data_IF_208127808913
#
_entry.id   IF_208127808913
#
_cell.length_a   1.000
_cell.length_b   1.000
_cell.length_c   1.000
_cell.angle_alpha   90.00
_cell.angle_beta   90.00
_cell.angle_gamma   90.00
#
_symmetry.space_group_name_H-M   'P 1'
#
loop_
_entity.id
_entity.type
_entity.pdbx_description
1 polymer ?
#
# COMPACT_ATOMS: atom_id res chain seq x y z
N UNK A 1 -79.64 -10.96 -24.29
CA UNK A 1 -77.72 -10.62 -24.56
C UNK A 1 -77.47 -9.03 -23.29
N UNK A 2 -78.23 -8.05 -23.07
CA UNK A 2 -77.42 -6.91 -22.16
C UNK A 2 -77.12 -7.77 -20.45
N UNK A 3 -78.06 -8.83 -20.29
CA UNK A 3 -77.64 -9.48 -18.71
C UNK A 3 -76.18 -10.05 -18.80
N UNK A 4 -75.78 -10.65 -20.17
CA UNK A 4 -74.58 -11.48 -20.12
C UNK A 4 -73.67 -10.55 -19.94
N UNK A 5 -73.81 -9.61 -20.89
CA UNK A 5 -72.09 -8.49 -20.79
C UNK A 5 -72.40 -7.74 -19.48
N UNK A 6 -73.40 -7.62 -18.65
CA UNK A 6 -72.97 -7.14 -16.91
C UNK A 6 -72.32 -8.15 -16.43
N UNK A 7 -72.54 -9.69 -16.80
CA UNK A 7 -72.20 -10.90 -15.75
C UNK A 7 -70.56 -10.64 -16.36
N UNK A 8 -70.05 -10.56 -17.37
CA UNK A 8 -68.65 -10.25 -18.15
C UNK A 8 -67.97 -9.75 -17.34
N UNK A 9 -68.62 -8.27 -17.48
CA UNK A 9 -68.06 -7.15 -16.71
C UNK A 9 -67.87 -7.01 -15.12
N UNK A 10 -68.43 -7.83 -14.73
CA UNK A 10 -68.36 -8.27 -12.97
C UNK A 10 -67.02 -9.01 -12.75
N UNK A 11 -66.96 -10.05 -14.05
CA UNK A 11 -65.68 -11.23 -13.76
C UNK A 11 -64.61 -10.42 -14.06
N UNK A 12 -65.04 -9.38 -14.91
CA UNK A 12 -63.31 -9.06 -15.09
C UNK A 12 -62.68 -7.79 -13.69
N UNK A 13 -63.82 -6.98 -13.18
CA UNK A 13 -63.67 -6.62 -11.86
C UNK A 13 -62.86 -7.59 -10.74
N UNK A 14 -63.21 -8.28 -10.76
CA UNK A 14 -62.71 -9.34 -9.27
C UNK A 14 -61.41 -9.92 -9.81
N UNK A 15 -60.58 -9.81 -10.88
CA UNK A 15 -59.43 -10.31 -11.38
C UNK A 15 -58.38 -9.33 -11.21
N UNK A 16 -59.08 -8.00 -10.66
CA UNK A 16 -57.91 -7.21 -10.47
C UNK A 16 -57.89 -6.82 -9.31
N UNK A 17 -58.09 -7.41 -8.05
CA UNK A 17 -57.87 -7.85 -6.90
C UNK A 17 -56.72 -8.76 -6.48
N UNK A 18 -55.55 -8.78 -7.57
CA UNK A 18 -54.16 -9.29 -7.00
C UNK A 18 -53.88 -9.25 -5.79
N UNK A 19 -53.46 -10.08 -4.92
CA UNK A 19 -52.35 -9.56 -3.72
C UNK A 19 -51.35 -9.20 -3.93
N UNK A 20 -51.41 -8.00 -3.75
CA UNK A 20 -50.12 -6.91 -3.28
C UNK A 20 -49.68 -7.64 -2.17
N UNK A 21 -49.05 -8.49 -2.07
CA UNK A 21 -48.37 -9.53 -1.25
C UNK A 21 -47.25 -8.29 -1.11
N UNK A 22 -47.55 -7.07 0.05
CA UNK A 22 -46.57 -6.56 0.89
C UNK A 22 -45.50 -7.56 1.20
N UNK A 23 -44.26 -7.79 0.61
CA UNK A 23 -42.93 -8.52 1.08
C UNK A 23 -42.75 -7.91 2.00
N UNK A 24 -43.07 -8.10 3.72
CA UNK A 24 -42.04 -7.50 4.81
C UNK A 24 -40.85 -7.17 4.52
N UNK A 25 -40.20 -5.96 3.50
CA UNK A 25 -38.85 -5.39 3.75
C UNK A 25 -38.31 -6.18 5.31
N UNK A 26 -38.24 -7.18 5.69
CA UNK A 26 -37.39 -7.35 7.04
C UNK A 26 -36.27 -6.48 6.40
N UNK A 27 -36.53 -5.28 7.72
CA UNK A 27 -35.42 -3.92 8.08
C UNK A 27 -33.98 -5.08 7.85
N UNK A 28 -33.37 -5.34 7.23
CA UNK A 28 -32.39 -6.26 7.40
C UNK A 28 -31.37 -4.92 8.24
N UNK A 29 -31.74 -4.90 9.67
CA UNK A 29 -30.43 -4.21 10.58
C UNK A 29 -29.65 -4.93 10.09
N UNK A 30 -28.31 -4.18 9.38
CA UNK A 30 -27.19 -4.32 8.72
C UNK A 30 -26.05 -4.92 10.36
N UNK A 31 -25.60 -5.69 10.16
CA UNK A 31 -24.86 -6.19 10.97
C UNK A 31 -23.89 -5.43 11.31
N UNK A 32 -23.31 -4.87 12.75
CA UNK A 32 -22.91 -3.52 12.68
C UNK A 32 -21.18 -3.97 12.44
N UNK A 33 -20.66 -5.00 12.61
CA UNK A 33 -19.20 -5.93 12.41
C UNK A 33 -19.21 -5.48 10.70
N UNK A 34 -20.18 -5.74 9.77
CA UNK A 34 -20.59 -5.85 8.44
C UNK A 34 -20.32 -3.98 7.93
N UNK A 35 -21.23 -3.46 8.60
CA UNK A 35 -21.53 -2.23 8.20
C UNK A 35 -19.99 -1.52 8.67
N UNK A 36 -18.98 -1.76 9.87
CA UNK A 36 -17.92 -0.82 9.99
C UNK A 36 -17.31 -1.19 9.07
N UNK A 37 -16.85 -2.46 8.52
CA UNK A 37 -15.86 -3.28 8.02
C UNK A 37 -16.15 -2.27 6.48
N UNK A 38 -17.64 -2.52 6.06
CA UNK A 38 -17.26 -1.81 4.99
C UNK A 38 -16.88 -0.64 4.16
N UNK A 39 -17.25 0.26 5.39
CA UNK A 39 -16.84 1.73 5.53
C UNK A 39 -15.76 1.94 5.80
N UNK A 40 -15.33 1.26 6.69
CA UNK A 40 -13.48 1.82 6.49
C UNK A 40 -12.92 0.50 5.04
N UNK A 41 -13.17 -0.27 4.82
CA UNK A 41 -12.49 -0.43 3.00
C UNK A 41 -13.00 0.32 2.29
N UNK A 42 -14.36 1.06 2.28
CA UNK A 42 -14.38 2.23 0.84
C UNK A 42 -13.27 3.10 1.35
N UNK A 43 -13.41 4.13 2.70
CA UNK A 43 -12.50 5.37 3.16
C UNK A 43 -11.11 4.64 2.58
N UNK A 44 -10.46 3.44 2.77
CA UNK A 44 -9.15 3.48 2.25
C UNK A 44 -9.02 3.55 0.96
N UNK A 45 -10.38 2.84 -0.01
CA UNK A 45 -10.38 2.92 -1.18
C UNK A 45 -10.15 4.08 -1.44
N UNK A 46 -11.39 5.56 -0.92
CA UNK A 46 -11.16 6.66 -1.04
C UNK A 46 -9.68 7.42 -0.81
N UNK A 47 -9.03 6.71 -0.49
CA UNK A 47 -8.00 7.86 0.50
C UNK A 47 -6.50 7.19 -0.65
N UNK A 48 -6.80 6.30 -1.49
CA UNK A 48 -5.83 5.58 -2.57
C UNK A 48 -6.00 6.69 -3.26
N UNK A 49 -7.53 6.92 -3.91
CA UNK A 49 -7.97 7.47 -4.85
C UNK A 49 -7.73 9.32 -4.88
N UNK A 50 -7.40 9.01 -3.66
CA UNK A 50 -6.86 10.97 -3.38
C UNK A 50 -8.66 11.66 -3.01
N UNK A 51 -9.55 10.78 -2.52
CA UNK A 51 -11.31 11.38 -2.74
C UNK A 51 -11.26 11.89 -1.35
N UNK A 52 -10.65 13.23 -0.84
CA UNK A 52 -11.17 13.36 0.70
C UNK A 52 -12.39 12.84 1.13
N UNK A 53 -13.24 14.05 0.30
CA UNK A 53 -14.46 14.21 0.81
C UNK A 53 -15.15 13.10 1.54
N UNK A 54 -15.13 11.84 0.22
CA UNK A 54 -15.79 10.23 0.20
C UNK A 54 -14.78 9.61 1.12
N UNK A 55 -13.79 10.07 1.66
CA UNK A 55 -12.89 9.13 2.53
C UNK A 55 -13.20 9.60 4.19
N UNK A 56 -13.53 10.72 4.20
CA UNK A 56 -14.09 11.24 5.56
C UNK A 56 -15.66 10.88 5.65
N UNK A 57 -16.48 10.74 4.82
CA UNK A 57 -17.79 10.57 4.95
C UNK A 57 -18.13 8.83 5.09
N UNK A 58 -16.93 8.32 4.80
CA UNK A 58 -17.14 6.50 5.18
C UNK A 58 -16.41 6.59 6.43
N UNK A 59 -15.20 7.32 6.90
CA UNK A 59 -15.12 7.03 8.29
C UNK A 59 -15.81 7.56 9.14
N UNK A 60 -16.68 8.61 9.13
CA UNK A 60 -17.91 8.80 9.70
C UNK A 60 -18.84 7.76 10.07
N UNK A 61 -19.45 7.50 8.60
CA UNK A 61 -19.94 6.65 8.58
C UNK A 61 -19.75 5.15 9.55
N UNK A 62 -18.54 4.91 9.59
CA UNK A 62 -18.02 3.74 10.52
C UNK A 62 -17.97 4.18 11.91
N UNK A 63 -17.56 5.93 12.13
CA UNK A 63 -17.46 5.68 13.81
C UNK A 63 -18.97 5.48 14.38
N UNK A 64 -20.02 5.63 13.26
CA UNK A 64 -21.29 4.92 13.81
C UNK A 64 -21.20 4.12 14.40
N UNK A 65 -20.77 2.67 14.04
CA UNK A 65 -20.45 1.52 14.46
C UNK A 65 -19.30 1.21 15.02
N UNK A 66 -18.72 2.32 15.69
CA UNK A 66 -17.35 2.02 16.55
C UNK A 66 -17.99 1.28 18.05
N UNK A 67 -16.99 0.68 18.20
CA UNK A 67 -16.54 -0.36 19.38
C UNK A 67 -15.39 -0.39 20.39
N UNK A 68 -15.00 -0.86 21.34
CA UNK A 68 -13.69 -1.08 21.85
C UNK A 68 -12.50 -1.68 20.94
N UNK A 69 -13.35 -2.61 19.98
CA UNK A 69 -12.35 -3.27 19.31
C UNK A 69 -12.08 -2.92 18.27
N UNK A 70 -13.19 -1.97 17.76
CA UNK A 70 -12.91 -1.34 16.33
C UNK A 70 -12.19 -0.14 16.49
N UNK A 71 -11.97 0.34 17.53
CA UNK A 71 -10.89 1.69 17.41
C UNK A 71 -10.04 1.73 16.88
N UNK A 72 -9.23 0.96 16.97
CA UNK A 72 -7.85 0.72 16.44
C UNK A 72 -7.87 0.72 14.97
N UNK A 73 -8.90 0.29 14.37
CA UNK A 73 -9.01 0.59 12.98
C UNK A 73 -9.27 2.04 12.11
N UNK A 74 -10.38 2.12 13.42
CA UNK A 74 -11.10 3.48 13.06
C UNK A 74 -10.06 4.63 12.90
N UNK A 75 -9.29 5.01 13.91
CA UNK A 75 -8.66 5.82 14.07
C UNK A 75 -7.28 5.71 13.16
N UNK A 76 -6.37 4.35 12.70
CA UNK A 76 -5.76 4.34 11.46
C UNK A 76 -6.08 4.86 10.36
N UNK A 77 -7.28 4.89 10.12
CA UNK A 77 -8.44 4.93 9.06
C UNK A 77 -7.85 6.57 9.04
N UNK A 78 -8.68 7.29 10.15
CA UNK A 78 -8.20 8.83 10.22
C UNK A 78 -6.69 9.38 10.28
N UNK A 79 -5.85 8.71 10.42
CA UNK A 79 -4.38 9.03 10.43
C UNK A 79 -4.37 8.80 8.53
N UNK A 80 -4.53 8.04 8.18
CA UNK A 80 -4.14 7.80 6.89
C UNK A 80 -5.00 8.91 6.24
N UNK A 81 -6.02 9.66 6.29
CA UNK A 81 -6.49 10.50 5.77
C UNK A 81 -6.29 11.89 6.44
N UNK A 82 -5.79 12.17 6.95
CA UNK A 82 -4.97 13.21 7.48
C UNK A 82 -3.60 13.09 6.85
N UNK A 83 -2.99 11.97 7.21
CA UNK A 83 -1.86 11.88 5.81
C UNK A 83 -2.30 12.54 4.72
N UNK A 84 -2.74 12.09 4.13
CA UNK A 84 -3.19 12.68 2.74
C UNK A 84 -3.53 13.82 2.46
N UNK A 85 -4.14 14.51 3.73
CA UNK A 85 -4.49 16.13 3.43
C UNK A 85 -3.18 16.88 4.44
N UNK A 86 -2.25 16.13 4.53
CA UNK A 86 -0.95 16.60 5.12
C UNK A 86 -0.70 17.27 6.27
N UNK A 87 -1.83 16.95 7.02
CA UNK A 87 -2.39 17.18 8.49
C UNK A 87 -1.23 16.32 9.63
N UNK A 88 -0.44 16.80 9.48
CA UNK A 88 0.93 15.81 9.75
C UNK A 88 0.36 15.46 11.55
N UNK A 89 0.21 16.47 12.26
CA UNK A 89 0.04 16.36 13.53
C UNK A 89 -1.38 15.44 13.97
N UNK A 90 -2.26 16.03 13.31
CA UNK A 90 -3.71 15.02 13.90
C UNK A 90 -3.23 13.48 12.47
N UNK A 91 -2.65 13.36 12.01
CA UNK A 91 -2.38 12.15 11.37
C UNK A 91 -1.57 11.35 12.64
N UNK A 92 0.01 11.91 12.87
CA UNK A 92 0.21 11.21 14.46
C UNK A 92 -0.63 10.75 15.27
N UNK A 93 -1.30 11.74 15.64
CA UNK A 93 -2.25 11.92 17.10
C UNK A 93 -3.12 10.24 16.72
N UNK A 94 -3.53 9.99 15.65
CA UNK A 94 -4.70 9.37 15.19
C UNK A 94 -3.71 8.01 15.17
N UNK A 95 -2.92 7.92 14.62
CA UNK A 95 -1.76 6.78 14.10
C UNK A 95 -1.96 6.11 15.91
N UNK A 96 -1.30 7.15 16.54
CA UNK A 96 -0.91 7.18 17.86
C UNK A 96 -2.29 6.43 19.04
N UNK A 97 -3.44 6.96 18.91
CA UNK A 97 -4.51 6.48 19.16
C UNK A 97 -4.88 4.61 18.84
N UNK A 98 -4.58 4.84 17.57
CA UNK A 98 -5.12 3.54 16.97
C UNK A 98 -4.27 2.46 17.11
N UNK A 99 -2.73 2.82 17.95
CA UNK A 99 -1.77 1.65 18.76
C UNK A 99 -2.29 1.00 20.03
N UNK A 100 -2.95 2.69 20.85
CA UNK A 100 -3.21 2.60 22.33
C UNK A 100 -4.49 1.86 22.36
N UNK A 101 -5.33 2.01 21.34
CA UNK A 101 -6.46 1.15 21.31
C UNK A 101 -6.45 -0.32 20.95
N UNK A 102 -5.42 -0.70 20.44
CA UNK A 102 -4.85 -2.21 20.04
C UNK A 102 -3.86 -2.80 20.25
N UNK A 103 -2.98 -2.86 20.75
CA UNK A 103 -1.45 -2.66 20.74
C UNK A 103 -1.11 -3.99 19.49
N UNK A 104 -2.09 -5.07 19.67
CA UNK A 104 -1.65 -6.02 18.62
C UNK A 104 -1.64 -6.20 17.12
N UNK A 105 -2.96 -4.70 16.78
CA UNK A 105 -3.11 -4.50 15.40
C UNK A 105 -1.29 -3.86 14.63
N UNK A 106 -1.36 -5.35 14.30
CA UNK A 106 -0.01 -5.04 13.28
C UNK A 106 -0.32 -3.90 11.84
N UNK A 107 -1.38 -4.06 11.58
CA UNK A 107 -2.07 -3.33 10.60
C UNK A 107 -1.95 -1.45 11.02
N UNK A 108 -2.19 -1.20 11.91
CA UNK A 108 -2.42 -0.03 12.74
C UNK A 108 -1.08 0.46 12.54
N UNK A 109 -0.26 -0.61 13.08
CA UNK A 109 1.38 -0.21 13.87
C UNK A 109 2.52 -0.28 12.55
N UNK A 110 1.55 -0.93 11.20
CA UNK A 110 2.21 -0.73 10.06
C UNK A 110 2.11 0.55 9.11
N UNK A 111 1.29 0.89 9.31
CA UNK A 111 0.49 2.54 9.38
C UNK A 111 1.52 3.42 9.40
N UNK A 112 1.28 3.47 11.04
CA UNK A 112 2.21 4.28 11.67
C UNK A 112 3.97 4.35 11.48
N UNK A 113 4.32 2.91 11.26
CA UNK A 113 5.59 3.23 10.92
C UNK A 113 5.78 3.50 9.77
N UNK A 114 5.12 3.22 8.65
CA UNK A 114 5.10 4.16 7.53
C UNK A 114 4.97 5.40 6.86
N UNK A 115 4.14 5.98 7.94
CA UNK A 115 3.82 7.31 8.40
C UNK A 115 5.17 8.43 8.81
N UNK A 116 5.62 7.62 10.23
CA UNK A 116 7.41 7.68 10.91
C UNK A 116 8.47 7.84 9.13
N UNK A 117 8.39 6.77 8.72
CA UNK A 117 9.43 6.61 7.60
C UNK A 117 9.38 7.87 6.65
N UNK A 118 7.90 8.26 6.11
CA UNK A 118 7.79 8.81 5.01
C UNK A 118 8.01 10.46 5.68
N UNK A 119 8.14 10.56 7.12
CA UNK A 119 8.69 11.74 8.01
C UNK A 119 9.92 12.13 7.86
N UNK A 120 11.10 11.11 7.40
CA UNK A 120 12.35 11.29 7.99
C UNK A 120 12.75 10.58 9.19
N UNK A 121 11.35 9.97 10.36
CA UNK A 121 11.68 9.80 11.34
C UNK A 121 12.10 8.25 11.51
N UNK A 122 13.35 7.76 10.99
CA UNK A 122 13.48 6.11 10.63
C UNK A 122 13.99 5.09 11.67
N UNK A 123 14.07 5.73 13.01
CA UNK A 123 14.47 5.26 13.72
C UNK A 123 13.07 4.70 14.79
N UNK A 124 12.37 5.44 14.55
CA UNK A 124 11.22 5.51 15.33
C UNK A 124 9.99 4.40 14.10
N UNK A 125 9.94 4.76 12.63
CA UNK A 125 9.43 4.27 12.20
C UNK A 125 10.37 2.68 12.29
N UNK A 126 11.61 2.25 12.36
CA UNK A 126 12.21 1.02 12.67
C UNK A 126 11.57 0.30 14.05
N UNK A 127 11.31 0.36 15.04
CA UNK A 127 10.99 0.54 16.13
C UNK A 127 9.81 -0.04 15.80
N UNK A 128 8.71 0.15 14.93
CA UNK A 128 7.43 -0.28 15.43
C UNK A 128 7.17 -1.22 14.09
N UNK A 129 8.33 -1.39 12.70
CA UNK A 129 8.07 -2.09 12.04
C UNK A 129 8.74 -2.84 12.21
N UNK A 130 9.53 -3.17 13.34
CA UNK A 130 10.10 -4.48 13.67
C UNK A 130 9.04 -5.98 14.26
N UNK A 131 8.32 -4.96 15.44
CA UNK A 131 7.19 -5.60 15.56
C UNK A 131 5.87 -6.05 15.01
N UNK A 132 5.77 -5.79 13.80
CA UNK A 132 5.07 -6.02 12.29
C UNK A 132 5.36 -6.96 12.10
N UNK A 133 6.53 -6.87 11.60
CA UNK A 133 8.09 -8.05 10.94
C UNK A 133 7.66 -9.32 11.69
N UNK A 134 7.58 -9.36 13.20
CA UNK A 134 8.08 -10.40 13.92
C UNK A 134 6.06 -11.03 14.14
N UNK A 135 5.39 -10.52 13.93
CA UNK A 135 3.92 -11.07 13.71
C UNK A 135 3.57 -12.22 12.63
N UNK A 136 3.91 -13.06 13.07
CA UNK A 136 3.72 -14.38 12.11
C UNK A 136 2.09 -14.74 11.29
N UNK A 137 0.96 -13.99 11.99
CA UNK A 137 -0.15 -14.10 11.54
C UNK A 137 -0.02 -12.46 10.45
N UNK A 138 0.57 -11.62 10.36
CA UNK A 138 0.35 -10.93 9.42
C UNK A 138 0.90 -11.17 7.89
N UNK A 139 -0.11 -10.60 7.28
CA UNK A 139 0.03 -11.59 5.74
C UNK A 139 1.05 -10.41 4.94
N UNK A 140 1.03 -8.97 5.78
CA UNK A 140 2.22 -8.21 4.50
C UNK A 140 3.39 -8.11 5.49
N UNK A 141 3.69 -9.33 5.86
CA UNK A 141 5.53 -9.38 6.40
C UNK A 141 6.38 -9.06 5.55
N UNK A 142 6.41 -9.73 4.14
CA UNK A 142 7.22 -9.30 3.26
C UNK A 142 7.52 -7.89 3.22
N UNK A 143 6.42 -6.83 2.91
CA UNK A 143 6.27 -5.60 2.89
C UNK A 143 7.25 -5.13 4.52
N UNK A 144 6.60 -5.53 5.44
CA UNK A 144 7.02 -5.08 7.07
C UNK A 144 8.56 -5.34 7.12
N UNK A 145 9.16 -6.32 6.66
CA UNK A 145 10.66 -6.68 6.42
C UNK A 145 11.60 -5.64 5.06
N UNK A 146 10.90 -5.14 4.30
CA UNK A 146 10.94 -4.21 3.47
C UNK A 146 10.86 -3.07 4.36
N UNK A 147 10.06 -2.34 4.49
CA UNK A 147 10.26 -1.18 5.30
C UNK A 147 11.29 -1.13 6.41
N UNK A 148 11.65 -1.84 7.23
CA UNK A 148 12.38 -2.65 8.10
C UNK A 148 13.94 -2.28 7.27
N UNK A 149 14.79 -3.12 6.53
CA UNK A 149 15.21 -2.87 5.40
C UNK A 149 15.63 -1.38 5.41
N UNK A 150 14.91 -0.39 4.72
CA UNK A 150 14.58 0.69 3.96
C UNK A 150 14.75 1.61 5.34
N UNK A 151 14.44 1.44 6.57
CA UNK A 151 15.03 2.23 8.06
C UNK A 151 16.14 1.99 7.98
N UNK A 152 16.88 0.92 8.31
CA UNK A 152 18.26 0.33 8.34
C UNK A 152 18.79 1.38 7.18
N UNK A 153 18.82 1.09 6.02
CA UNK A 153 19.59 1.51 5.20
C UNK A 153 19.98 3.35 5.60
N UNK A 154 18.89 3.82 5.98
CA UNK A 154 18.84 5.25 6.34
C UNK A 154 19.30 5.80 7.42
N UNK A 155 19.27 4.59 8.10
CA UNK A 155 19.73 4.66 9.51
C UNK A 155 21.91 3.94 9.71
N UNK A 156 22.11 4.05 8.24
CA UNK A 156 23.57 3.10 8.25
C UNK A 156 23.62 1.64 8.39
N UNK A 157 22.64 1.15 9.12
CA UNK A 157 22.73 -0.11 8.88
C UNK A 157 22.79 -1.04 8.13
N UNK A 158 23.62 -1.06 7.12
CA UNK A 158 23.74 -1.86 5.94
C UNK A 158 23.61 -3.25 5.66
N UNK A 159 24.38 -3.73 6.44
CA UNK A 159 24.15 -5.02 6.61
C UNK A 159 22.99 -5.78 6.95
N UNK A 160 22.23 -5.47 8.25
CA UNK A 160 20.55 -5.44 8.86
C UNK A 160 20.28 -4.89 7.65
N UNK A 161 20.06 -4.26 6.93
CA UNK A 161 18.90 -3.70 5.58
C UNK A 161 19.01 -5.05 4.95
N UNK A 162 20.08 -5.34 4.27
CA UNK A 162 20.33 -6.48 3.29
C UNK A 162 20.04 -8.04 3.88
N UNK A 163 19.65 -8.05 5.36
CA UNK A 163 19.39 -9.69 6.09
C UNK A 163 17.83 -9.00 5.79
N UNK A 164 17.21 -8.22 6.28
CA UNK A 164 15.92 -7.45 5.70
C UNK A 164 14.93 -7.58 4.56
N UNK A 165 15.92 -7.10 3.89
CA UNK A 165 15.54 -7.41 1.80
C UNK A 165 15.46 -8.77 1.62
N UNK A 166 16.53 -9.97 2.02
CA UNK A 166 16.69 -11.36 2.07
C UNK A 166 15.49 -11.95 2.60
N UNK A 167 14.72 -11.57 3.73
CA UNK A 167 14.04 -12.27 4.60
C UNK A 167 12.56 -11.36 3.83
N UNK A 168 12.15 -10.36 3.16
CA UNK A 168 11.26 -9.87 2.39
C UNK A 168 11.35 -10.76 0.96
N UNK A 169 12.26 -11.05 0.55
CA UNK A 169 12.39 -11.98 -0.78
C UNK A 169 12.05 -13.42 -0.42
N UNK A 170 12.63 -13.87 0.91
CA UNK A 170 12.19 -15.63 1.14
C UNK A 170 10.95 -15.67 1.13
N UNK A 171 10.29 -14.48 1.82
CA UNK A 171 8.70 -14.49 1.99
C UNK A 171 8.19 -14.73 1.04
N UNK A 172 8.29 -13.66 0.04
CA UNK A 172 7.74 -13.19 -1.08
C UNK A 172 8.86 -13.19 -2.65
N UNK A 173 9.24 -14.06 -3.05
CA UNK A 173 10.48 -14.72 -4.09
C UNK A 173 9.93 -13.65 -4.93
N UNK A 174 8.12 -12.69 -5.39
CA UNK A 174 8.26 -11.95 -6.82
C UNK A 174 8.10 -10.60 -6.39
N UNK A 175 8.01 -10.49 -5.11
CA UNK A 175 8.48 -8.93 -4.20
C UNK A 175 9.58 -8.23 -4.86
N UNK A 176 9.13 -7.44 -6.21
CA UNK A 176 11.11 -7.30 -7.13
C UNK A 176 11.51 -5.99 -5.93
N UNK A 177 11.47 -4.73 -5.42
CA UNK A 177 11.59 -4.20 -4.93
C UNK A 177 12.70 -4.12 -3.60
N UNK A 178 12.74 -5.56 -3.11
CA UNK A 178 13.58 -5.74 -2.08
C UNK A 178 14.98 -5.89 -2.65
N UNK A 179 15.00 -6.54 -4.41
CA UNK A 179 16.01 -6.78 -5.03
C UNK A 179 16.83 -5.42 -5.66
N UNK A 180 16.74 -4.43 -5.97
CA UNK A 180 17.36 -3.61 -6.49
C UNK A 180 17.88 -2.87 -4.93
N UNK A 181 16.93 -2.54 -4.01
CA UNK A 181 17.78 -2.08 -2.67
C UNK A 181 18.85 -3.03 -2.33
N UNK A 182 19.32 -4.36 -2.44
CA UNK A 182 20.26 -5.41 -1.79
C UNK A 182 21.21 -4.78 -3.13
N UNK A 183 20.62 -4.82 -4.18
CA UNK A 183 21.42 -4.56 -5.46
C UNK A 183 22.65 -2.86 -4.83
N UNK A 184 22.02 -2.35 -4.50
CA UNK A 184 22.26 -0.93 -4.22
C UNK A 184 23.70 -0.73 -2.98
N UNK A 185 23.11 -1.27 -2.30
CA UNK A 185 24.42 -1.87 -1.08
C UNK A 185 25.29 -2.82 -1.61
N UNK A 186 24.97 -4.20 -2.44
CA UNK A 186 25.95 -4.73 -2.81
C UNK A 186 27.18 -3.81 -3.77
N UNK A 187 26.69 -3.18 -4.65
CA UNK A 187 27.28 -2.22 -5.36
C UNK A 187 28.37 -1.04 -4.67
N UNK A 188 27.50 -0.54 -3.26
CA UNK A 188 28.46 0.22 -2.37
C UNK A 188 29.69 -0.36 -1.82
N UNK A 189 29.19 -1.43 -1.64
CA UNK A 189 30.20 -2.69 -1.27
C UNK A 189 31.33 -3.34 -1.88
N UNK A 190 31.47 -2.71 -3.59
CA UNK A 190 32.17 -3.51 -4.42
C UNK A 190 32.16 -4.91 -4.96
N UNK A 191 31.39 -5.30 -4.09
CA UNK A 191 30.10 -6.91 -4.31
C UNK A 191 29.95 -6.86 -5.85
N UNK A 192 30.17 -6.41 -6.96
CA UNK A 192 29.55 -6.19 -8.27
C UNK A 192 29.12 -7.63 -8.92
N UNK A 193 29.44 -9.62 -8.25
CA UNK A 193 28.77 -10.44 -9.12
C UNK A 193 27.23 -10.38 -8.03
N UNK A 194 26.98 -9.78 -7.16
CA UNK A 194 26.14 -10.02 -6.20
C UNK A 194 25.51 -8.78 -6.47
N UNK A 195 25.67 -7.55 -6.97
CA UNK A 195 25.13 -6.33 -6.79
C UNK A 195 24.11 -6.94 -8.67
N UNK A 196 24.82 -7.12 -9.57
CA UNK A 196 23.88 -7.55 -10.81
C UNK A 196 23.05 -8.63 -10.84
N UNK A 197 23.54 -9.92 -9.97
CA UNK A 197 22.42 -11.11 -9.83
C UNK A 197 21.19 -10.62 -9.45
N UNK A 198 21.17 -9.36 -8.32
CA UNK A 198 20.29 -8.76 -7.67
C UNK A 198 19.45 -7.64 -8.70
N UNK A 199 20.27 -7.14 -9.18
CA UNK A 199 19.25 -6.06 -10.27
C UNK A 199 18.91 -6.94 -11.12
N UNK A 200 19.25 -8.37 -11.77
CA UNK A 200 18.80 -8.87 -12.82
C UNK A 200 17.65 -9.68 -12.51
N UNK A 201 17.90 -9.67 -11.29
CA UNK A 201 16.06 -10.88 -10.30
C UNK A 201 15.33 -9.19 -10.59
N UNK A 202 15.42 -7.99 -9.95
CA UNK A 202 14.67 -7.61 -10.08
C UNK A 202 14.23 -6.93 -11.15
N UNK A 203 14.95 -6.76 -12.55
CA UNK A 203 14.65 -7.03 -14.02
C UNK A 203 13.40 -8.12 -14.16
N UNK A 204 13.57 -9.08 -14.37
CA UNK A 204 12.86 -10.25 -14.33
C UNK A 204 11.40 -10.06 -13.91
N UNK A 205 11.40 -9.36 -12.84
CA UNK A 205 9.87 -9.11 -11.89
C UNK A 205 9.37 -7.41 -11.92
N UNK A 206 10.20 -6.29 -12.29
CA UNK A 206 9.33 -5.60 -12.78
C UNK A 206 9.79 -4.74 -14.02
N UNK A 207 9.14 -3.59 -14.54
CA UNK A 207 9.19 -2.70 -15.21
C UNK A 207 10.44 -1.69 -15.01
N UNK A 208 11.52 -1.64 -15.69
CA UNK A 208 12.98 -0.63 -14.93
C UNK A 208 12.23 0.21 -14.68
N UNK A 209 12.98 1.10 -13.14
CA UNK A 209 12.99 2.48 -12.85
C UNK A 209 13.81 3.16 -13.32
N UNK A 210 14.08 4.92 -13.09
CA UNK A 210 15.42 5.60 -13.14
C UNK A 210 16.44 5.45 -12.28
N UNK A 211 16.11 4.34 -10.85
CA UNK A 211 16.88 4.18 -9.84
C UNK A 211 17.94 2.80 -10.66
N UNK A 212 16.87 1.94 -10.98
CA UNK A 212 17.74 0.63 -11.42
C UNK A 212 17.90 0.57 -13.01
N UNK A 213 18.02 1.38 -13.59
CA UNK A 213 18.46 1.62 -14.99
C UNK A 213 20.07 2.29 -14.65
N UNK A 214 20.06 3.32 -13.84
CA UNK A 214 21.30 4.43 -13.37
C UNK A 214 22.16 3.40 -12.44
N UNK A 215 21.63 2.13 -11.81
CA UNK A 215 22.45 1.52 -10.92
C UNK A 215 23.43 0.43 -11.99
N UNK A 216 22.43 -0.06 -12.93
CA UNK A 216 22.46 -1.15 -13.86
C UNK A 216 23.66 -0.12 -14.78
N UNK A 217 23.64 1.20 -15.31
CA UNK A 217 25.05 1.81 -15.82
C UNK A 217 26.52 1.43 -15.03
N UNK A 218 25.99 1.85 -13.94
CA UNK A 218 27.14 2.06 -12.94
C UNK A 218 27.89 0.62 -12.49
N UNK A 219 26.89 -0.62 -12.47
CA UNK A 219 27.30 -1.77 -12.39
C UNK A 219 28.03 -2.08 -13.59
N UNK A 220 27.57 -2.01 -14.92
CA UNK A 220 28.03 -2.14 -16.56
C UNK A 220 29.29 -1.80 -16.53
N UNK A 221 29.21 -0.29 -16.08
CA UNK A 221 31.19 0.11 -16.36
C UNK A 221 32.10 -0.49 -15.47
N UNK A 222 31.38 -0.68 -13.84
CA UNK A 222 32.21 -1.10 -13.49
C UNK A 222 33.12 -2.35 -13.63
N UNK A 223 32.28 -3.74 -14.48
CA UNK A 223 32.73 -4.57 -15.03
C UNK A 223 33.69 -4.52 -16.31
N UNK A 224 33.50 -3.24 -16.85
CA UNK A 224 33.97 -2.68 -18.21
C UNK A 224 33.25 -2.76 -19.29
N UNK A 225 31.77 -3.09 -19.53
CA UNK A 225 31.14 -3.29 -20.16
C UNK A 225 30.48 -1.66 -21.08
N UNK A 226 31.25 -1.31 -21.94
CA UNK A 226 30.69 -0.12 -22.13
C UNK A 226 29.79 -0.50 -22.98
N UNK A 227 29.47 -1.37 -23.39
CA UNK A 227 28.45 -0.83 -24.76
C UNK A 227 26.86 -1.37 -23.86
N UNK A 228 27.26 -2.29 -22.94
CA UNK A 228 26.05 -2.32 -21.67
C UNK A 228 25.81 -1.06 -21.24
N UNK A 229 26.48 -0.57 -20.59
CA UNK A 229 26.77 0.76 -19.93
C UNK A 229 25.97 1.75 -20.70
N UNK A 230 26.40 1.94 -21.76
CA UNK A 230 25.84 2.89 -22.69
C UNK A 230 24.02 2.56 -23.17
N UNK A 231 24.46 0.94 -23.30
CA UNK A 231 22.49 0.38 -23.72
C UNK A 231 21.55 1.16 -22.68
N UNK A 232 21.91 0.58 -21.45
CA UNK A 232 21.34 1.35 -20.00
C UNK A 232 20.92 2.38 -19.78
N UNK A 233 22.21 3.59 -19.96
CA UNK A 233 22.12 4.63 -20.11
C UNK A 233 20.81 5.67 -21.18
N UNK A 234 20.91 5.12 -22.51
CA UNK A 234 20.15 5.57 -23.41
C UNK A 234 18.55 5.12 -22.96
N UNK A 235 18.34 3.85 -22.59
CA UNK A 235 17.21 3.36 -21.86
C UNK A 235 16.05 4.41 -20.47
N UNK A 236 17.80 5.05 -19.80
CA UNK A 236 17.21 6.02 -19.26
C UNK A 236 16.92 7.54 -19.71
N UNK A 237 17.79 7.56 -20.21
CA UNK A 237 17.49 8.90 -21.32
C UNK A 237 16.10 9.08 -21.36
N UNK A 238 15.80 7.94 -22.49
CA UNK A 238 14.41 7.99 -23.10
C UNK A 238 12.98 7.99 -22.53
N UNK A 239 13.23 7.18 -21.41
CA UNK A 239 12.21 6.53 -20.58
C UNK A 239 12.06 7.59 -19.07
N UNK A 240 13.12 7.87 -18.81
CA UNK A 240 13.15 8.61 -17.76
C UNK A 240 13.81 10.17 -17.82
N UNK A 241 13.54 11.08 -18.83
CA UNK A 241 14.59 11.92 -18.98
C UNK A 241 14.56 13.09 -18.04
N UNK A 242 13.67 13.57 -17.22
CA UNK A 242 13.50 14.27 -16.28
C UNK A 242 14.15 13.92 -14.77
N UNK A 243 14.24 12.56 -14.87
CA UNK A 243 14.69 12.30 -13.24
C UNK A 243 16.16 12.70 -12.87
N UNK A 244 16.17 12.24 -11.37
CA UNK A 244 17.38 12.70 -10.75
C UNK A 244 18.64 12.37 -10.72
N UNK A 245 17.87 10.70 -11.53
CA UNK A 245 19.08 9.56 -11.99
C UNK A 245 19.69 10.08 -13.28
N UNK A 246 18.87 10.21 -14.60
CA UNK A 246 19.50 11.01 -15.55
C UNK A 246 20.33 12.10 -15.18
N UNK A 247 20.08 13.28 -14.72
CA UNK A 247 20.87 14.26 -14.13
C UNK A 247 22.24 13.67 -14.20
N UNK A 248 21.98 12.79 -12.85
CA UNK A 248 23.49 12.70 -12.71
C UNK A 248 24.28 11.14 -13.60
N UNK A 249 23.62 10.77 -14.71
CA UNK A 249 24.13 10.26 -15.56
C UNK A 249 24.93 11.02 -16.84
N UNK A 250 23.75 11.95 -17.02
CA UNK A 250 24.47 13.14 -17.81
C UNK A 250 25.51 13.87 -17.24
N UNK A 251 25.52 13.94 -15.89
CA UNK A 251 27.10 14.88 -15.15
C UNK A 251 28.33 13.95 -15.49
N UNK A 252 28.14 12.62 -15.63
CA UNK A 252 28.83 11.15 -15.18
C UNK A 252 29.49 11.03 -16.42
N UNK A 253 28.66 11.24 -17.47
CA UNK A 253 29.47 11.70 -19.30
C UNK A 253 29.90 12.35 -19.56
N UNK A 254 30.39 13.61 -18.87
CA UNK A 254 31.58 14.91 -18.87
C UNK A 254 32.47 13.95 -18.10
N UNK A 255 32.82 13.34 -16.93
CA UNK A 255 33.76 13.18 -16.35
C UNK A 255 34.94 12.44 -17.13
#
# INVERSE_FOLDING_TARGET
MKLIKFLLLAVLITSLLGCVSSKETKNIVADPEEAFTRHIKLARQYIGSKNRDLARLHLEKAAAFSSKTRRSKLHSGYGLLYQMEQETELAEKHFRQAIASDKKDSMARYNFAAFLYNQGRFEEALQQMQIVSEDLGYERRPQAFYIVGLAQSKTGQQAEALGSFEKATQLQPKFAEPYVEAAEIYFAQQKLPMAKRALDQYGFLAQPTAKSLWLAVRIEHSFGNRDGAASQGLKLKNLFPYSNENLEYQKWLKQ
#
